data_IF_966069530929
#
_entry.id   IF_966069530929
#
_cell.length_a   1.000
_cell.length_b   1.000
_cell.length_c   1.000
_cell.angle_alpha   90.00
_cell.angle_beta   90.00
_cell.angle_gamma   90.00
#
_symmetry.space_group_name_H-M   'P 1'
#
loop_
_entity.id
_entity.type
_entity.pdbx_description
1 polymer ?
#
# COMPACT_ATOMS: atom_id res chain seq x y z
N UNK A 1 -9.93 -64.36 13.49
CA UNK A 1 -9.62 -63.52 13.65
C UNK A 1 -10.05 -62.24 14.39
N UNK A 2 -9.45 -61.75 15.74
CA UNK A 2 -9.89 -60.94 16.43
C UNK A 2 -10.32 -59.63 16.24
N UNK A 3 -11.46 -59.26 16.51
CA UNK A 3 -12.52 -58.04 16.14
C UNK A 3 -11.38 -56.80 16.83
N UNK A 4 -10.64 -56.95 17.90
CA UNK A 4 -9.51 -55.91 18.11
C UNK A 4 -8.69 -55.04 16.98
N UNK A 5 -8.48 -56.31 16.70
CA UNK A 5 -6.98 -55.63 14.77
C UNK A 5 -7.59 -54.77 14.30
N UNK A 6 -9.49 -54.77 13.33
CA UNK A 6 -9.88 -54.58 12.56
C UNK A 6 -9.70 -52.47 13.46
N UNK A 7 -10.57 -52.82 14.61
CA UNK A 7 -10.48 -51.60 15.20
C UNK A 7 -9.32 -50.74 15.05
N UNK A 8 -8.15 -51.20 15.42
CA UNK A 8 -6.92 -50.82 15.61
C UNK A 8 -6.81 -50.03 13.93
N UNK A 9 -6.77 -50.34 13.19
CA UNK A 9 -6.60 -50.25 11.49
C UNK A 9 -7.24 -49.38 11.09
N UNK A 10 -8.61 -48.91 12.00
CA UNK A 10 -9.71 -47.99 11.40
C UNK A 10 -9.50 -46.51 12.10
N UNK A 11 -8.69 -46.55 13.43
CA UNK A 11 -8.76 -44.98 14.12
C UNK A 11 -7.47 -44.91 14.03
N UNK A 12 -6.32 -45.70 12.84
CA UNK A 12 -4.76 -44.52 12.79
C UNK A 12 -5.15 -43.98 11.53
N UNK A 13 -6.22 -44.33 10.98
CA UNK A 13 -5.90 -43.99 9.14
C UNK A 13 -6.55 -42.48 9.18
N UNK A 14 -7.34 -41.73 9.99
CA UNK A 14 -7.89 -40.34 10.42
C UNK A 14 -6.61 -39.37 11.26
N UNK A 15 -6.02 -39.97 12.14
CA UNK A 15 -5.37 -39.57 12.40
C UNK A 15 -3.99 -38.37 11.42
N UNK A 16 -3.59 -39.66 10.87
CA UNK A 16 -2.83 -39.04 9.67
C UNK A 16 -3.36 -37.85 8.75
N UNK A 17 -4.69 -37.84 8.60
CA UNK A 17 -5.18 -37.14 7.66
C UNK A 17 -5.57 -35.53 7.82
N UNK A 18 -5.56 -35.31 9.08
CA UNK A 18 -6.16 -34.05 9.51
C UNK A 18 -4.79 -32.99 10.23
N UNK A 19 -3.69 -33.49 10.19
CA UNK A 19 -2.53 -32.45 9.72
C UNK A 19 -1.62 -32.49 8.79
N UNK A 20 -3.06 -31.75 7.89
CA UNK A 20 -2.22 -30.61 7.05
C UNK A 20 -3.57 -29.16 6.76
N UNK A 21 -3.43 -28.97 7.74
CA UNK A 21 -3.88 -27.52 8.20
C UNK A 21 -3.03 -26.57 7.78
N UNK A 22 -2.96 -26.29 6.62
CA UNK A 22 -2.00 -24.76 6.02
C UNK A 22 -1.98 -24.94 4.68
N UNK A 23 -2.63 -25.09 3.88
CA UNK A 23 -2.57 -24.46 2.25
C UNK A 23 -1.64 -22.98 2.81
N UNK A 24 -0.48 -22.84 3.21
CA UNK A 24 -0.14 -21.20 2.82
C UNK A 24 -0.39 -20.89 1.68
N UNK A 25 -1.64 -19.80 1.24
CA UNK A 25 -2.22 -19.12 0.61
C UNK A 25 -1.25 -18.39 0.27
N UNK A 26 -0.11 -18.84 -0.26
CA UNK A 26 1.35 -17.69 -0.90
C UNK A 26 0.60 -16.20 -1.62
N UNK A 27 0.27 -15.76 -1.43
CA UNK A 27 -0.26 -14.24 -1.54
C UNK A 27 0.58 -13.71 -2.72
N UNK A 28 0.57 -13.92 -4.04
CA UNK A 28 0.92 -13.58 -5.35
C UNK A 28 0.76 -12.21 -5.28
N UNK A 29 2.02 -11.50 -4.71
CA UNK A 29 1.86 -9.80 -5.03
C UNK A 29 1.44 -9.67 -6.46
N UNK A 30 0.36 -9.29 -7.21
CA UNK A 30 -0.23 -9.37 -8.48
C UNK A 30 0.81 -7.59 -8.67
N UNK A 31 1.71 -7.40 -9.46
CA UNK A 31 2.24 -6.54 -9.74
C UNK A 31 1.06 -5.93 -10.79
N UNK A 32 0.70 -4.75 -10.65
CA UNK A 32 -0.17 -4.00 -11.84
C UNK A 32 0.79 -3.67 -13.11
N UNK A 33 0.61 -3.67 -13.87
CA UNK A 33 0.87 -4.00 -15.26
C UNK A 33 -0.06 -2.98 -16.16
N UNK A 34 0.20 -1.65 -16.38
CA UNK A 34 -0.87 -0.55 -17.16
C UNK A 34 -0.48 -0.94 -18.53
N UNK A 35 -1.12 -0.53 -19.25
CA UNK A 35 -1.35 -0.43 -21.12
C UNK A 35 -1.10 0.76 -21.19
N UNK A 36 -0.27 0.97 -22.68
CA UNK A 36 0.08 2.05 -22.72
C UNK A 36 -0.96 2.97 -22.95
N UNK A 37 -0.48 4.30 -22.68
CA UNK A 37 -1.43 5.20 -22.79
C UNK A 37 -2.54 6.21 -23.74
N UNK A 38 -2.17 5.24 -24.72
CA UNK A 38 -3.21 5.38 -25.95
C UNK A 38 -5.00 3.99 -25.89
N UNK A 39 -4.38 3.26 -24.89
CA UNK A 39 -5.66 2.72 -24.89
C UNK A 39 -6.18 2.87 -23.69
N UNK A 40 -5.55 4.01 -22.93
CA UNK A 40 -6.33 3.62 -21.45
C UNK A 40 -7.27 5.70 -21.84
N UNK A 41 -8.46 5.09 -21.83
CA UNK A 41 -9.60 5.99 -21.85
C UNK A 41 -10.01 7.01 -20.39
N UNK A 42 -9.00 8.36 -20.26
CA UNK A 42 -9.60 9.13 -19.09
C UNK A 42 -10.68 9.80 -19.25
N UNK A 43 -11.70 9.88 -18.28
CA UNK A 43 -12.89 10.79 -18.44
C UNK A 43 -12.52 12.15 -18.51
N UNK A 44 -13.29 12.62 -19.70
CA UNK A 44 -13.04 13.74 -20.31
C UNK A 44 -13.43 14.87 -19.76
N UNK A 45 -14.19 14.93 -18.62
CA UNK A 45 -14.50 15.85 -17.38
C UNK A 45 -13.64 16.30 -16.54
N UNK A 46 -12.78 14.82 -16.26
CA UNK A 46 -11.54 15.00 -15.51
C UNK A 46 -10.08 16.18 -16.30
N UNK A 47 -9.92 15.35 -17.56
CA UNK A 47 -8.75 15.64 -18.47
C UNK A 47 -9.10 17.25 -18.76
N UNK A 48 -9.98 17.58 -18.93
CA UNK A 48 -9.82 19.18 -19.84
C UNK A 48 -10.67 20.49 -18.77
N UNK A 49 -11.33 19.61 -17.45
CA UNK A 49 -11.75 20.60 -16.67
C UNK A 49 -11.28 20.41 -15.19
N UNK A 50 -10.30 19.82 -15.09
CA UNK A 50 -10.11 19.84 -13.32
C UNK A 50 -9.86 20.92 -12.74
N UNK A 51 -10.66 21.45 -12.21
CA UNK A 51 -10.47 22.87 -10.89
C UNK A 51 -10.27 22.46 -9.95
N UNK A 52 -8.47 22.11 -9.81
CA UNK A 52 -7.98 21.81 -9.00
C UNK A 52 -7.46 23.00 -8.02
N UNK A 53 -7.52 22.53 -6.73
CA UNK A 53 -7.11 23.35 -5.49
C UNK A 53 -5.76 23.33 -5.46
N UNK A 54 -5.05 22.41 -5.72
CA UNK A 54 -3.48 22.37 -6.10
C UNK A 54 -3.24 22.29 -7.72
N UNK A 55 -1.92 21.58 -7.67
CA UNK A 55 -1.21 21.35 -8.93
C UNK A 55 -2.55 20.06 -9.78
N UNK A 56 -1.78 19.58 -10.90
CA UNK A 56 -2.52 18.37 -11.94
C UNK A 56 -1.07 17.51 -12.01
N UNK A 57 -1.83 16.42 -10.95
CA UNK A 57 -0.65 15.29 -11.71
C UNK A 57 -1.48 13.71 -12.13
N UNK A 58 -0.97 13.01 -11.97
CA UNK A 58 -1.58 11.79 -12.66
C UNK A 58 -2.13 10.50 -11.97
N UNK A 59 -2.90 9.85 -12.27
CA UNK A 59 -3.78 8.99 -12.24
C UNK A 59 -2.64 7.16 -11.77
N UNK A 60 -3.07 6.51 -11.03
CA UNK A 60 -2.37 5.24 -11.28
C UNK A 60 -1.11 4.73 -11.93
N UNK A 61 -1.88 4.80 -12.99
CA UNK A 61 -1.12 4.47 -14.49
C UNK A 61 -0.27 5.54 -14.86
N UNK A 62 -0.19 6.80 -14.62
CA UNK A 62 0.61 7.90 -15.05
C UNK A 62 0.08 8.34 -16.33
N UNK A 63 -1.39 7.68 -16.88
CA UNK A 63 -1.74 8.65 -17.79
C UNK A 63 -2.86 9.56 -18.01
N UNK A 64 -3.80 9.46 -16.69
CA UNK A 64 -5.14 10.33 -16.25
C UNK A 64 -4.42 11.57 -15.80
N UNK A 65 -5.04 12.50 -15.94
CA UNK A 65 -4.86 13.70 -14.89
C UNK A 65 -5.75 13.55 -14.10
N UNK A 66 -4.93 14.09 -12.54
CA UNK A 66 -5.76 14.20 -11.22
C UNK A 66 -5.30 15.18 -10.41
N UNK A 67 -5.89 15.91 -9.73
CA UNK A 67 -5.69 16.44 -8.75
C UNK A 67 -4.65 16.42 -7.87
N UNK A 68 -3.59 17.05 -7.70
CA UNK A 68 -2.50 17.00 -6.79
C UNK A 68 -3.58 16.79 -5.41
N UNK A 69 -2.34 16.32 -4.36
CA UNK A 69 -3.04 16.31 -2.39
C UNK A 69 -2.31 17.38 -1.76
N UNK A 70 -2.90 18.14 -1.37
CA UNK A 70 -2.04 19.67 -0.73
C UNK A 70 -1.82 19.15 0.43
N UNK A 71 -1.01 19.72 1.42
CA UNK A 71 -0.51 19.67 2.60
C UNK A 71 -1.25 19.12 3.57
N UNK A 72 -0.99 18.17 4.35
CA UNK A 72 -2.39 17.54 5.30
C UNK A 72 -2.97 16.47 4.44
N UNK A 73 -3.02 16.28 3.47
CA UNK A 73 -3.53 15.68 2.99
C UNK A 73 -3.22 14.08 2.82
N UNK A 74 -3.99 12.63 2.80
CA UNK A 74 -3.74 11.54 2.35
C UNK A 74 -3.73 11.19 1.23
N UNK A 75 -2.16 10.30 1.43
CA UNK A 75 -1.20 10.22 -0.29
C UNK A 75 -0.84 8.48 -0.28
N UNK A 76 -0.19 8.06 -1.07
CA UNK A 76 0.54 7.11 -1.45
C UNK A 76 -0.91 6.02 -1.45
N UNK A 77 -0.23 4.88 -0.76
CA UNK A 77 -1.07 3.45 -0.75
C UNK A 77 -0.71 2.89 -1.85
N UNK A 78 -1.45 1.46 -2.24
CA UNK A 78 -0.66 1.00 -3.51
C UNK A 78 -1.13 1.56 -4.86
N UNK A 79 0.14 1.62 -5.47
CA UNK A 79 0.31 1.99 -6.52
C UNK A 79 -0.54 4.15 -6.59
N UNK A 80 -0.26 4.58 -5.51
CA UNK A 80 -0.78 5.65 -5.29
C UNK A 80 -2.32 5.93 -5.26
N UNK A 81 -2.62 4.87 -4.89
CA UNK A 81 -4.21 4.71 -5.06
C UNK A 81 -5.29 5.90 -4.19
N UNK A 82 -4.42 6.45 -2.99
CA UNK A 82 -4.71 7.30 -2.12
C UNK A 82 -3.92 8.97 -2.67
N UNK A 83 -3.79 9.04 -3.67
CA UNK A 83 -3.01 10.16 -4.83
C UNK A 83 -1.81 10.61 -4.40
N UNK A 84 -1.00 11.81 -5.40
CA UNK A 84 0.31 12.13 -5.13
C UNK A 84 -0.10 13.23 -4.94
N UNK A 85 1.22 13.70 -4.02
CA UNK A 85 0.85 15.32 -3.29
C UNK A 85 1.76 16.19 -4.25
N UNK A 86 1.12 17.82 -3.96
CA UNK A 86 1.19 18.63 -5.10
C UNK A 86 2.72 19.02 -4.94
N UNK A 87 2.98 19.63 -6.20
CA UNK A 87 4.73 20.52 -5.66
C UNK A 87 5.53 21.11 -4.95
N UNK A 88 6.40 20.32 -4.24
CA UNK A 88 7.00 21.01 -3.17
C UNK A 88 6.75 20.45 -1.60
N UNK A 89 5.52 19.18 -1.67
CA UNK A 89 5.41 18.19 -1.13
C UNK A 89 5.84 16.70 -1.34
N UNK A 90 5.86 16.28 0.00
CA UNK A 90 6.60 14.52 0.00
C UNK A 90 5.39 13.70 0.91
N UNK A 91 5.06 12.88 0.22
CA UNK A 91 4.18 11.88 1.07
C UNK A 91 4.92 11.31 2.04
N UNK A 92 4.68 11.34 3.03
CA UNK A 92 5.28 11.02 4.60
C UNK A 92 4.20 9.76 5.05
N UNK A 93 4.97 8.87 5.18
CA UNK A 93 4.34 7.08 6.04
C UNK A 93 4.61 7.72 7.33
N UNK A 94 3.93 7.15 8.50
CA UNK A 94 3.88 6.96 9.58
C UNK A 94 4.88 5.77 9.79
N UNK A 95 5.83 5.86 11.02
CA UNK A 95 6.57 4.64 11.05
C UNK A 95 5.92 3.38 11.93
N UNK A 96 5.67 2.24 11.19
CA UNK A 96 5.12 1.09 11.72
C UNK A 96 5.27 1.04 12.98
N UNK A 97 3.77 1.09 14.04
CA UNK A 97 4.03 0.15 14.92
C UNK A 97 3.16 -0.68 15.30
N UNK A 98 3.23 -1.75 13.90
CA UNK A 98 2.73 -3.03 13.72
C UNK A 98 2.97 -3.17 12.00
N UNK A 99 3.39 -4.45 11.78
CA UNK A 99 3.76 -4.61 10.30
C UNK A 99 2.39 -4.93 9.23
N UNK A 100 1.79 -3.83 8.95
CA UNK A 100 0.39 -4.07 8.30
C UNK A 100 1.16 -4.23 6.50
N UNK A 101 0.58 -4.54 6.19
CA UNK A 101 1.26 -5.21 4.58
C UNK A 101 1.19 -3.80 3.70
N UNK A 102 2.37 -3.31 3.17
CA UNK A 102 2.75 -2.25 2.31
C UNK A 102 1.77 -1.00 1.25
N UNK A 103 0.69 -2.69 1.11
CA UNK A 103 -0.60 -2.19 0.44
C UNK A 103 -1.13 -0.97 1.25
N UNK A 104 -1.30 -0.94 2.52
CA UNK A 104 -2.48 -0.22 3.22
C UNK A 104 -1.58 0.83 3.55
N UNK A 105 -0.32 1.30 3.30
CA UNK A 105 0.63 2.49 4.07
C UNK A 105 0.07 3.22 3.51
N UNK A 106 -0.44 4.23 4.51
CA UNK A 106 -1.29 5.76 3.98
C UNK A 106 -0.29 6.50 4.69
N UNK A 107 0.46 7.51 3.67
CA UNK A 107 1.24 8.36 3.87
C UNK A 107 0.25 9.98 3.93
N UNK A 108 1.01 10.74 4.29
CA UNK A 108 0.78 12.49 4.25
C UNK A 108 1.35 13.35 4.00
N UNK A 109 1.22 14.20 3.01
CA UNK A 109 1.74 15.32 2.05
C UNK A 109 1.96 16.21 3.06
N UNK A 110 3.78 16.32 3.28
CA UNK A 110 4.13 17.05 4.02
C UNK A 110 5.19 18.39 3.20
N UNK A 111 5.73 19.20 3.62
CA UNK A 111 6.46 20.31 3.02
C UNK A 111 7.99 19.95 3.21
N UNK A 112 8.72 20.29 2.30
CA UNK A 112 10.26 19.96 2.65
C UNK A 112 10.75 20.96 3.51
N UNK A 113 10.18 22.24 3.77
CA UNK A 113 10.32 22.62 5.12
C UNK A 113 9.93 22.28 6.38
N UNK A 114 9.20 21.81 6.54
CA UNK A 114 8.56 20.84 7.49
C UNK A 114 9.52 19.97 7.55
N UNK A 115 9.88 19.14 6.65
CA UNK A 115 10.63 17.82 6.63
C UNK A 115 11.75 18.42 7.80
N UNK A 116 12.39 19.22 6.87
CA UNK A 116 13.85 20.20 7.46
C UNK A 116 14.18 20.83 8.83
N UNK A 117 12.41 21.09 9.31
CA UNK A 117 12.43 21.39 10.76
C UNK A 117 12.41 20.36 11.45
N UNK A 118 11.80 19.28 11.12
CA UNK A 118 11.18 17.77 12.14
C UNK A 118 13.27 17.63 12.09
N UNK A 119 13.61 17.48 10.97
CA UNK A 119 15.46 16.77 11.18
C UNK A 119 15.91 17.36 12.10
N UNK A 120 15.72 18.75 12.11
CA UNK A 120 17.00 19.74 12.86
C UNK A 120 16.21 19.28 14.63
N UNK A 121 14.70 19.54 14.71
CA UNK A 121 14.31 19.01 16.28
C UNK A 121 14.80 17.78 16.73
N UNK A 122 15.01 16.78 15.61
CA UNK A 122 15.41 15.54 16.17
C UNK A 122 16.49 15.56 16.60
N UNK A 123 17.65 16.37 15.91
CA UNK A 123 19.34 16.15 15.54
C UNK A 123 19.16 16.86 17.24
N UNK A 124 18.14 17.87 17.91
CA UNK A 124 18.59 18.63 19.13
C UNK A 124 17.67 18.17 20.63
N UNK A 125 17.20 16.69 20.30
CA UNK A 125 17.37 15.34 21.61
C UNK A 125 15.86 14.39 21.43
N UNK A 126 14.95 14.37 20.57
CA UNK A 126 14.50 13.33 20.25
C UNK A 126 14.15 12.29 18.71
N UNK A 127 14.45 11.11 19.52
CA UNK A 127 15.00 10.10 17.91
C UNK A 127 14.08 9.87 18.12
N UNK A 128 13.60 9.80 15.83
CA UNK A 128 13.32 8.69 15.26
C UNK A 128 13.93 9.00 13.73
N UNK A 129 14.27 7.75 13.34
CA UNK A 129 14.96 7.08 11.62
C UNK A 129 14.31 7.88 10.20
N UNK A 130 14.27 8.72 9.81
CA UNK A 130 13.39 8.37 8.33
C UNK A 130 14.24 8.17 7.37
N UNK A 131 14.92 7.12 7.06
CA UNK A 131 15.83 6.93 5.58
C UNK A 131 14.83 7.67 4.37
N UNK A 132 15.54 8.48 3.43
CA UNK A 132 15.30 8.95 2.10
C UNK A 132 16.14 7.56 1.36
#
# INVERSE_FOLDING_TARGET
>A
MSPCVFSILVILWPVMAMEVSTLEGQQILQALHCPPCERIHCSPRRALKLQCQGGITTGICGCCPACAKLAGESCGGTWDYLGKCDEGLVCIYPEETGGKPEAQRKGTCKSVPELRVLVILEKHGNIREYQI
#
